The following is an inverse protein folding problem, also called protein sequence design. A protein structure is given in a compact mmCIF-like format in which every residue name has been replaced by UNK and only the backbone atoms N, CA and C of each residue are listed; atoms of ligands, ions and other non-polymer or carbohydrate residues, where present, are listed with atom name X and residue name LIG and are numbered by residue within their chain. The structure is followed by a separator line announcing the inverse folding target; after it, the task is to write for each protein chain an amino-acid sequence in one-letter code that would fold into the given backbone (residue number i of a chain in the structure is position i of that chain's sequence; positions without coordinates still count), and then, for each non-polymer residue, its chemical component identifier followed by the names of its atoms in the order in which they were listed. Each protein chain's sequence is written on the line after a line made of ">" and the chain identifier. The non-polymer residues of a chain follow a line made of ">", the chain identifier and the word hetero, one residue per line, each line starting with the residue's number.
data_IF_357841449471
#
_entry.id   IF_357841449471
#
_cell.length_a   1.000
_cell.length_b   1.000
_cell.length_c   1.000
_cell.angle_alpha   90.00
_cell.angle_beta   90.00
_cell.angle_gamma   90.00
#
_symmetry.space_group_name_H-M   'P 1'
#
loop_
_entity.id
_entity.type
_entity.pdbx_description
1 polymer ?
#
# COMPACT_ATOMS: atom_id res chain seq x y z
N UNK A 1 -22.65 37.58 -23.58
CA UNK A 1 -21.84 37.01 -22.39
C UNK A 1 -22.33 37.23 -20.98
N UNK A 2 -22.88 36.27 -20.40
CA UNK A 2 -23.06 35.92 -19.15
C UNK A 2 -22.13 35.00 -18.24
N UNK A 3 -21.61 35.74 -16.81
CA UNK A 3 -21.06 34.97 -16.32
C UNK A 3 -21.48 34.03 -15.39
N UNK A 4 -20.12 33.04 -15.88
CA UNK A 4 -20.26 31.57 -15.13
C UNK A 4 -20.60 31.77 -13.43
N UNK A 5 -20.94 30.87 -12.69
CA UNK A 5 -21.72 31.12 -11.44
C UNK A 5 -20.30 30.07 -10.65
N UNK A 6 -19.56 30.42 -9.96
CA UNK A 6 -18.95 29.02 -9.20
C UNK A 6 -19.70 28.50 -8.01
N UNK A 7 -19.58 27.01 -8.13
CA UNK A 7 -20.52 26.06 -7.28
C UNK A 7 -19.74 26.00 -6.22
N UNK A 8 -19.72 26.24 -5.24
CA UNK A 8 -19.10 26.40 -3.67
C UNK A 8 -19.35 24.54 -3.49
N UNK A 9 -18.05 24.14 -3.05
CA UNK A 9 -17.73 22.77 -2.51
C UNK A 9 -18.28 22.84 -1.36
N UNK A 10 -19.47 21.92 -0.79
CA UNK A 10 -19.91 21.77 0.51
C UNK A 10 -18.93 21.35 1.20
N UNK A 11 -18.53 21.47 2.36
CA UNK A 11 -17.99 20.64 3.26
C UNK A 11 -18.60 19.74 4.05
N UNK A 12 -18.94 18.09 4.21
CA UNK A 12 -19.49 17.80 4.61
C UNK A 12 -19.16 17.57 6.42
N UNK A 13 -19.70 18.16 6.98
CA UNK A 13 -20.12 17.99 8.62
C UNK A 13 -19.50 17.05 9.69
N UNK A 14 -18.70 16.75 10.31
CA UNK A 14 -18.00 15.36 10.86
C UNK A 14 -19.11 15.32 12.08
N UNK A 15 -20.29 15.72 11.77
CA UNK A 15 -21.78 15.36 12.65
C UNK A 15 -22.77 14.40 12.75
N UNK A 16 -22.78 13.75 11.45
CA UNK A 16 -23.69 12.68 11.15
C UNK A 16 -23.56 11.48 11.42
N UNK A 17 -22.64 10.95 12.38
CA UNK A 17 -21.91 9.89 12.69
C UNK A 17 -22.72 9.23 13.89
N UNK A 18 -23.94 9.43 14.36
CA UNK A 18 -24.87 8.83 15.60
C UNK A 18 -25.91 8.57 14.98
N UNK A 19 -26.15 7.55 14.49
CA UNK A 19 -27.73 6.38 14.81
C UNK A 19 -26.96 5.13 14.25
N UNK A 20 -27.89 4.37 15.27
CA UNK A 20 -27.24 2.67 14.43
C UNK A 20 -26.99 1.37 15.02
N UNK A 21 -26.94 1.23 16.22
CA UNK A 21 -26.39 0.10 16.99
C UNK A 21 -27.48 -1.00 16.30
N UNK A 22 -27.90 -1.47 14.95
CA UNK A 22 -28.54 -2.70 14.88
C UNK A 22 -27.38 -3.85 14.11
N UNK A 23 -26.92 -4.89 14.95
CA UNK A 23 -26.60 -6.22 14.39
C UNK A 23 -27.41 -6.44 12.98
N UNK A 24 -26.98 -5.74 11.68
CA UNK A 24 -27.44 -6.13 10.89
C UNK A 24 -26.31 -7.35 10.27
N UNK A 25 -27.55 -8.63 10.45
CA UNK A 25 -27.21 -9.66 9.27
C UNK A 25 -26.84 -9.01 8.07
N UNK A 26 -26.15 -8.96 7.89
CA UNK A 26 -25.84 -8.64 5.79
C UNK A 26 -25.75 -9.80 5.36
N UNK A 27 -27.43 -10.01 4.86
CA UNK A 27 -28.11 -10.68 3.89
C UNK A 27 -27.44 -10.32 2.89
N UNK A 28 -26.03 -11.21 2.37
CA UNK A 28 -25.53 -11.37 1.14
C UNK A 28 -26.16 -11.63 0.42
N UNK A 29 -27.07 -10.89 -0.92
CA UNK A 29 -28.21 -10.94 -1.59
C UNK A 29 -27.09 -11.70 -2.76
N UNK A 30 -28.76 -12.72 -3.49
CA UNK A 30 -27.67 -13.94 -4.19
C UNK A 30 -26.98 -13.40 -5.17
N UNK A 31 -27.73 -11.89 -6.12
CA UNK A 31 -26.79 -11.04 -7.17
C UNK A 31 -24.86 -10.52 -6.40
N UNK A 32 -25.15 -10.36 -5.10
CA UNK A 32 -23.56 -10.19 -5.12
C UNK A 32 -22.34 -11.18 -4.89
N UNK A 33 -23.44 -12.73 -4.79
CA UNK A 33 -22.44 -13.71 -4.89
C UNK A 33 -22.10 -14.53 -6.33
N UNK A 34 -22.74 -13.72 -7.23
CA UNK A 34 -22.88 -14.24 -8.91
C UNK A 34 -21.71 -13.21 -9.05
N UNK A 35 -21.23 -11.93 -8.85
CA UNK A 35 -20.60 -10.88 -9.03
C UNK A 35 -19.45 -11.48 -8.48
N UNK A 36 -18.87 -11.97 -7.36
CA UNK A 36 -17.64 -12.95 -7.05
C UNK A 36 -17.33 -13.63 -7.86
N UNK A 37 -17.89 -14.66 -9.20
CA UNK A 37 -16.87 -15.30 -10.07
C UNK A 37 -16.47 -14.64 -10.66
N UNK A 38 -16.08 -13.12 -10.74
CA UNK A 38 -15.30 -12.43 -11.39
C UNK A 38 -14.23 -11.78 -10.73
N UNK A 39 -13.96 -12.80 -9.59
CA UNK A 39 -13.37 -12.14 -8.81
C UNK A 39 -11.61 -13.75 -8.33
N UNK A 40 -10.27 -13.21 -8.59
CA UNK A 40 -9.19 -14.00 -8.10
C UNK A 40 -9.12 -13.57 -6.90
N UNK A 41 -8.78 -13.92 -5.74
CA UNK A 41 -8.27 -14.26 -4.61
C UNK A 41 -6.82 -14.45 -4.87
N UNK A 42 -5.93 -13.54 -4.25
CA UNK A 42 -4.79 -14.28 -4.40
C UNK A 42 -3.71 -14.27 -2.86
N UNK A 43 -3.58 -15.47 -2.46
CA UNK A 43 -3.30 -15.93 -0.85
C UNK A 43 -1.88 -16.25 -0.99
N UNK A 44 -0.96 -15.09 -0.62
CA UNK A 44 0.75 -15.40 -0.70
C UNK A 44 0.75 -15.81 0.92
N UNK A 45 1.52 -17.16 0.87
CA UNK A 45 1.97 -17.59 2.24
C UNK A 45 3.31 -18.22 2.28
N UNK A 46 3.67 -18.44 3.15
CA UNK A 46 4.96 -18.26 4.09
C UNK A 46 5.29 -19.15 5.35
N UNK A 47 5.28 -20.08 5.55
CA UNK A 47 5.32 -21.02 6.46
C UNK A 47 4.08 -20.81 7.92
N UNK A 48 2.91 -21.14 7.14
CA UNK A 48 1.62 -20.71 7.75
C UNK A 48 0.64 -21.98 7.32
N UNK A 49 1.51 -23.32 7.73
CA UNK A 49 0.43 -24.74 7.58
C UNK A 49 -0.21 -24.48 8.48
N UNK A 50 -0.21 -23.93 9.38
CA UNK A 50 -1.26 -24.02 10.78
C UNK A 50 -2.96 -23.62 10.50
N UNK A 51 -2.70 -22.31 9.66
CA UNK A 51 -3.40 -21.81 9.16
C UNK A 51 -4.28 -21.58 7.77
N UNK A 52 -3.27 -21.87 6.90
CA UNK A 52 -3.47 -21.90 5.39
C UNK A 52 -4.85 -23.08 4.98
N UNK A 53 -4.95 -24.21 5.17
CA UNK A 53 -6.16 -25.53 4.78
C UNK A 53 -7.45 -24.85 5.12
N UNK A 54 -7.22 -24.21 6.43
CA UNK A 54 -8.57 -23.64 7.13
C UNK A 54 -9.05 -22.46 6.36
N UNK A 55 -8.10 -21.64 5.87
CA UNK A 55 -8.76 -20.04 5.15
C UNK A 55 -9.14 -20.58 3.92
N UNK A 56 -8.34 -21.66 3.22
CA UNK A 56 -8.67 -21.72 1.92
C UNK A 56 -10.69 -22.32 1.95
N UNK A 57 -10.40 -23.63 2.68
CA UNK A 57 -11.60 -24.23 3.40
C UNK A 57 -12.99 -22.95 3.49
N UNK A 58 -12.84 -21.95 4.50
CA UNK A 58 -13.58 -21.30 4.98
C UNK A 58 -14.11 -20.01 3.67
N UNK A 59 -13.24 -19.74 3.17
CA UNK A 59 -13.26 -18.96 1.45
C UNK A 59 -13.91 -19.66 0.27
N UNK A 60 -14.25 -20.84 0.35
CA UNK A 60 -14.51 -21.53 -0.54
C UNK A 60 -16.00 -21.90 0.16
N UNK A 61 -16.01 -22.39 1.14
CA UNK A 61 -17.47 -22.58 2.01
C UNK A 61 -18.36 -21.63 1.31
N UNK A 62 -17.89 -20.57 1.70
CA UNK A 62 -18.73 -18.92 1.66
C UNK A 62 -18.99 -18.47 0.35
N UNK A 63 -18.15 -18.81 -0.51
CA UNK A 63 -18.04 -18.21 -1.90
C UNK A 63 -17.86 -19.19 -2.86
N UNK A 64 -18.10 -20.39 -3.38
CA UNK A 64 -17.57 -21.52 -3.81
C UNK A 64 -17.22 -21.25 -5.48
N UNK A 65 -17.98 -19.89 -6.20
CA UNK A 65 -17.28 -19.73 -7.28
C UNK A 65 -15.86 -18.79 -7.48
N UNK A 66 -15.27 -18.20 -6.20
CA UNK A 66 -14.29 -17.93 -6.49
C UNK A 66 -13.14 -18.15 -7.05
N UNK A 67 -12.16 -17.71 -7.99
CA UNK A 67 -10.83 -18.21 -8.27
C UNK A 67 -9.60 -18.30 -6.93
N UNK A 68 -9.65 -19.34 -6.52
CA UNK A 68 -8.52 -19.00 -4.75
C UNK A 68 -6.79 -19.56 -5.95
N UNK A 69 -5.97 -18.60 -5.76
CA UNK A 69 -4.57 -19.07 -6.34
C UNK A 69 -3.83 -18.44 -4.76
N UNK A 70 -3.33 -19.94 -4.33
CA UNK A 70 -2.04 -19.69 -3.36
C UNK A 70 -1.08 -19.78 -3.70
N UNK A 71 -0.20 -19.05 -3.50
CA UNK A 71 1.17 -18.93 -3.68
C UNK A 71 1.67 -19.22 -2.06
N UNK A 72 2.79 -19.95 -2.42
CA UNK A 72 3.63 -20.64 -1.90
C UNK A 72 4.87 -19.81 -2.04
N UNK A 73 5.60 -18.75 -0.82
CA UNK A 73 6.77 -18.12 -0.99
C UNK A 73 8.21 -19.31 -0.86
N UNK A 74 8.25 -20.41 -1.18
CA UNK A 74 9.56 -21.52 -0.68
C UNK A 74 9.25 -21.61 0.93
N UNK A 75 8.01 -22.24 1.59
CA UNK A 75 7.77 -22.79 2.61
C UNK A 75 8.83 -23.97 2.48
N UNK A 76 8.89 -24.11 3.86
CA UNK A 76 10.19 -25.25 4.34
C UNK A 76 8.93 -26.15 5.88
N UNK A 77 7.69 -25.69 5.88
CA UNK A 77 6.92 -26.49 7.26
C UNK A 77 6.07 -27.41 6.21
N UNK A 78 5.51 -27.35 5.01
CA UNK A 78 4.75 -28.13 4.33
C UNK A 78 3.60 -27.76 4.07
N UNK A 79 3.80 -26.03 4.26
CA UNK A 79 2.55 -25.19 4.17
C UNK A 79 1.81 -25.62 2.59
N UNK A 80 2.59 -25.60 1.48
CA UNK A 80 2.38 -26.15 0.28
C UNK A 80 1.33 -26.99 -0.10
N UNK A 81 2.00 -28.15 0.56
CA UNK A 81 1.23 -29.30 0.62
C UNK A 81 0.05 -29.74 1.24
N UNK A 82 -0.21 -28.69 2.29
CA UNK A 82 -1.21 -28.80 3.19
C UNK A 82 -2.40 -28.14 2.47
N UNK A 83 -2.54 -28.06 1.45
CA UNK A 83 -3.99 -27.51 0.07
C UNK A 83 -3.94 -27.88 -1.25
N UNK A 84 -2.24 -28.57 -1.35
CA UNK A 84 -2.68 -29.58 -2.90
C UNK A 84 -3.74 -30.45 -3.31
N UNK A 85 -4.49 -31.20 -2.17
CA UNK A 85 -5.29 -31.81 -2.21
C UNK A 85 -6.76 -31.23 -2.35
N UNK A 86 -6.56 -29.92 -1.92
CA UNK A 86 -7.64 -29.19 -2.40
C UNK A 86 -8.20 -28.57 -3.83
N UNK A 87 -9.33 -29.68 -4.32
CA UNK A 87 -9.77 -29.24 -5.05
C UNK A 87 -10.42 -27.66 -6.08
N UNK A 88 -9.99 -27.28 -7.06
CA UNK A 88 -11.29 -25.91 -7.67
C UNK A 88 -9.86 -24.71 -6.96
N UNK A 89 -8.66 -24.97 -6.67
CA UNK A 89 -7.83 -24.05 -6.54
C UNK A 89 -6.73 -23.98 -7.30
N UNK A 90 -5.77 -22.65 -7.64
CA UNK A 90 -4.39 -23.01 -8.19
C UNK A 90 -3.15 -23.02 -7.00
N UNK A 91 -2.53 -23.80 -6.96
CA UNK A 91 -1.26 -23.81 -6.01
C UNK A 91 0.02 -23.24 -6.53
N UNK A 92 0.62 -22.59 -6.81
CA UNK A 92 2.34 -21.94 -7.01
C UNK A 92 2.73 -21.59 -5.86
N UNK A 93 4.24 -22.11 -6.40
CA UNK A 93 5.46 -22.71 -5.50
C UNK A 93 6.66 -21.73 -6.27
N UNK A 94 7.11 -21.21 -5.08
CA UNK A 94 8.69 -20.30 -5.54
C UNK A 94 9.37 -21.13 -4.81
N UNK A 95 11.06 -21.52 -5.69
CA UNK A 95 11.86 -22.76 -5.40
C UNK A 95 12.36 -21.78 -4.13
N UNK A 96 12.38 -20.86 -3.38
CA UNK A 96 12.99 -20.11 -2.19
C UNK A 96 11.86 -19.12 -1.97
N UNK A 97 12.14 -18.86 -0.61
CA UNK A 97 11.33 -17.02 -0.40
C UNK A 97 12.03 -15.98 -1.46
N UNK A 98 11.22 -15.26 -2.21
CA UNK A 98 11.15 -14.24 -2.98
C UNK A 98 10.67 -13.31 -2.09
N UNK A 99 10.21 -13.08 -1.08
CA UNK A 99 8.82 -11.98 -0.15
C UNK A 99 7.46 -11.77 -1.06
N UNK A 100 6.64 -11.58 0.00
CA UNK A 100 5.22 -11.27 0.04
C UNK A 100 5.10 -10.67 -1.35
N UNK A 101 5.58 -9.85 -1.91
CA UNK A 101 5.05 -8.53 -3.19
C UNK A 101 5.65 -9.33 -4.08
N UNK A 102 6.49 -10.66 -3.85
CA UNK A 102 7.20 -11.33 -5.28
C UNK A 102 5.87 -12.59 -5.32
N UNK A 103 5.56 -13.09 -4.37
CA UNK A 103 4.46 -13.70 -4.78
C UNK A 103 2.82 -13.31 -5.01
N UNK A 104 2.71 -12.14 -4.39
CA UNK A 104 1.52 -11.37 -4.97
C UNK A 104 1.65 -10.89 -6.43
N UNK A 105 2.87 -11.02 -7.00
CA UNK A 105 2.76 -10.48 -8.26
C UNK A 105 2.83 -11.46 -9.20
N UNK A 106 3.23 -13.11 -8.72
CA UNK A 106 3.16 -14.23 -9.24
C UNK A 106 1.50 -14.97 -9.14
N UNK A 107 0.94 -14.58 -8.22
CA UNK A 107 -0.45 -14.79 -8.44
C UNK A 107 -1.40 -13.48 -8.83
N UNK A 108 -1.30 -12.76 -9.20
CA UNK A 108 -1.79 -11.51 -10.39
C UNK A 108 -1.27 -11.91 -11.89
N UNK A 109 -0.24 -12.71 -11.58
CA UNK A 109 -0.14 -12.58 -13.62
C UNK A 109 -0.98 -14.31 -13.68
N UNK A 110 -1.28 -15.34 -12.49
CA UNK A 110 -2.12 -16.28 -12.89
C UNK A 110 -3.32 -16.08 -12.60
N UNK A 111 -3.83 -15.26 -12.17
CA UNK A 111 -5.21 -14.13 -12.03
C UNK A 111 -6.19 -14.35 -13.72
N UNK A 112 -7.23 -15.07 -13.57
CA UNK A 112 -7.68 -15.28 -14.83
C UNK A 112 -9.63 -14.29 -14.39
N UNK A 113 -9.41 -13.81 -13.96
CA UNK A 113 -10.85 -13.01 -13.13
C UNK A 113 -10.58 -11.60 -13.74
N UNK A 114 -11.88 -10.45 -13.64
CA UNK A 114 -11.29 -9.54 -14.12
C UNK A 114 -11.29 -8.27 -13.39
N UNK A 115 -11.62 -8.94 -11.66
CA UNK A 115 -11.24 -8.29 -9.98
C UNK A 115 -10.07 -9.56 -9.65
N UNK A 116 -9.47 -8.74 -8.88
CA UNK A 116 -7.97 -8.93 -7.87
C UNK A 116 -7.83 -8.60 -6.22
N UNK A 117 -8.71 -9.92 -5.66
CA UNK A 117 -7.86 -9.14 -4.12
C UNK A 117 -7.13 -9.80 -3.67
N UNK A 118 -6.25 -9.77 -2.44
CA UNK A 118 -5.09 -9.71 -2.30
C UNK A 118 -5.33 -10.02 -0.57
N UNK A 119 -5.49 -11.26 0.11
CA UNK A 119 -5.94 -11.88 1.28
C UNK A 119 -4.45 -12.67 1.63
N UNK A 120 -4.45 -12.42 3.09
CA UNK A 120 -3.62 -12.68 3.93
C UNK A 120 -3.70 -14.56 4.64
N UNK A 121 -2.92 -15.33 4.03
CA UNK A 121 -3.06 -16.92 4.31
C UNK A 121 -2.72 -17.33 5.77
N UNK A 122 -3.07 -16.27 6.87
CA UNK A 122 -2.18 -16.02 8.40
C UNK A 122 -3.96 -16.55 9.09
N UNK A 123 -4.81 -16.90 8.36
CA UNK A 123 -6.32 -16.78 8.99
C UNK A 123 -6.78 -15.85 9.87
N UNK A 124 -6.48 -14.27 9.89
CA UNK A 124 -6.87 -13.52 10.48
C UNK A 124 -8.02 -12.65 9.46
N UNK A 125 -7.89 -12.73 8.22
CA UNK A 125 -9.25 -12.13 7.51
C UNK A 125 -10.54 -13.08 7.73
N UNK A 126 -11.39 -12.79 7.11
CA UNK A 126 -13.17 -13.39 7.24
C UNK A 126 -13.14 -13.18 5.75
N UNK A 127 -14.42 -14.30 5.29
CA UNK A 127 -14.95 -14.10 3.99
C UNK A 127 -15.75 -13.08 3.73
N UNK A 128 -16.67 -13.01 5.32
CA UNK A 128 -17.23 -11.51 4.87
C UNK A 128 -16.61 -10.31 4.99
N UNK A 129 -15.38 -9.70 5.13
CA UNK A 129 -14.42 -8.69 5.17
C UNK A 129 -13.64 -8.71 3.55
N UNK A 130 -13.59 -9.91 3.09
CA UNK A 130 -13.70 -10.05 1.63
C UNK A 130 -14.28 -9.10 0.87
N UNK A 131 -16.13 -9.64 1.26
CA UNK A 131 -17.14 -9.05 0.28
C UNK A 131 -17.08 -7.69 0.35
N UNK A 132 -17.13 -7.29 1.86
CA UNK A 132 -17.16 -5.79 2.37
C UNK A 132 -16.22 -5.24 1.51
N UNK A 133 -14.88 -5.53 1.07
CA UNK A 133 -13.90 -4.98 -0.11
C UNK A 133 -14.23 -5.17 -1.23
N UNK A 134 -14.69 -6.00 -1.84
CA UNK A 134 -14.99 -6.63 -3.14
C UNK A 134 -15.58 -5.45 -3.86
N UNK A 135 -17.10 -5.67 -3.19
CA UNK A 135 -18.26 -5.37 -3.80
C UNK A 135 -18.01 -3.81 -4.30
N UNK A 136 -17.59 -2.97 -3.58
CA UNK A 136 -17.22 -1.15 -4.05
C UNK A 136 -16.44 -1.45 -5.35
N UNK A 137 -15.35 -2.10 -5.54
CA UNK A 137 -14.29 -2.09 -6.55
C UNK A 137 -15.59 -2.87 -7.74
N UNK A 138 -15.96 -4.01 -7.62
CA UNK A 138 -16.89 -4.72 -8.56
C UNK A 138 -18.34 -4.16 -9.14
N UNK A 139 -18.96 -2.93 -8.48
CA UNK A 139 -20.25 -1.97 -8.97
C UNK A 139 -19.59 -0.80 -9.76
N UNK A 140 -17.34 -0.48 -9.51
CA UNK A 140 -17.25 0.61 -9.84
C UNK A 140 -17.55 1.98 -9.28
N UNK A 141 -18.04 1.76 -7.76
CA UNK A 141 -18.23 2.53 -6.94
C UNK A 141 -16.66 3.32 -6.55
N UNK A 142 -15.49 2.18 -6.60
CA UNK A 142 -14.36 2.27 -6.17
C UNK A 142 -13.65 1.83 -6.85
N UNK A 143 -12.05 2.43 -7.32
CA UNK A 143 -11.71 1.76 -8.64
C UNK A 143 -10.56 1.44 -7.27
N UNK A 144 -10.08 0.78 -6.41
CA UNK A 144 -9.15 0.09 -5.42
C UNK A 144 -10.07 0.50 -4.17
N UNK A 145 -10.21 -0.89 -2.92
CA UNK A 145 -10.81 -0.51 -2.16
C UNK A 145 -9.60 -1.70 -0.68
N UNK A 146 -9.17 -0.85 0.20
CA UNK A 146 -8.75 -1.08 1.40
C UNK A 146 -9.05 -1.73 2.39
N UNK A 147 -9.29 -2.78 2.90
CA UNK A 147 -9.92 -2.91 4.46
C UNK A 147 -8.62 -2.38 5.59
N UNK A 148 -9.24 -2.12 6.60
CA UNK A 148 -8.88 -1.01 7.43
C UNK A 148 -9.53 -1.72 8.93
N UNK A 149 -8.26 -2.06 9.48
CA UNK A 149 -8.70 -2.89 10.82
C UNK A 149 -9.02 -1.99 12.14
N UNK A 150 -10.27 -2.31 12.60
CA UNK A 150 -10.49 -1.26 13.64
C UNK A 150 -9.94 -1.41 14.90
N UNK A 151 -10.31 -0.35 16.06
CA UNK A 151 -9.54 -0.12 17.04
C UNK A 151 -9.60 -1.31 17.83
N UNK A 152 -10.05 -2.43 17.78
CA UNK A 152 -10.36 -3.96 18.62
C UNK A 152 -9.20 -4.79 18.02
N UNK A 153 -8.78 -4.55 17.29
CA UNK A 153 -8.12 -5.67 16.14
C UNK A 153 -6.79 -5.61 17.30
N UNK A 154 -6.40 -6.94 17.67
CA UNK A 154 -5.11 -7.07 18.55
C UNK A 154 -3.84 -5.97 18.03
N UNK A 155 -3.85 -4.78 18.86
CA UNK A 155 -2.78 -4.01 18.52
C UNK A 155 -1.09 -4.62 18.81
N UNK A 156 -0.53 -5.01 17.96
CA UNK A 156 1.19 -5.38 18.42
C UNK A 156 2.04 -3.66 19.18
N UNK A 157 1.57 -3.79 20.01
CA UNK A 157 2.10 -2.47 21.25
C UNK A 157 3.49 -2.16 20.67
N UNK A 158 4.15 -2.91 19.75
CA UNK A 158 6.03 -2.20 19.69
C UNK A 158 6.10 -1.67 18.30
N UNK A 159 5.20 -1.75 17.67
CA UNK A 159 5.93 -0.74 16.33
C UNK A 159 5.22 0.76 16.37
N UNK A 160 4.62 1.14 17.27
CA UNK A 160 4.27 2.65 17.12
C UNK A 160 5.21 3.81 16.53
N UNK A 161 6.29 4.08 17.03
CA UNK A 161 6.81 4.87 16.34
C UNK A 161 7.34 4.59 15.01
N UNK A 162 7.84 3.65 14.31
CA UNK A 162 8.02 3.26 12.85
C UNK A 162 6.76 3.04 11.99
N UNK A 163 5.67 2.78 12.79
CA UNK A 163 4.46 2.80 12.00
C UNK A 163 4.14 4.59 11.97
N UNK A 164 3.98 5.27 13.19
CA UNK A 164 3.70 6.57 12.90
C UNK A 164 4.87 7.42 12.22
N UNK A 165 5.76 7.49 12.08
CA UNK A 165 6.84 8.13 11.26
C UNK A 165 6.25 7.83 9.98
N UNK A 166 6.19 6.38 9.19
CA UNK A 166 5.59 5.89 7.70
C UNK A 166 4.50 6.81 7.56
N UNK A 167 3.34 6.43 8.55
CA UNK A 167 2.07 7.66 8.29
C UNK A 167 2.26 8.85 8.10
N UNK A 168 2.63 9.57 8.60
CA UNK A 168 3.35 10.93 8.62
C UNK A 168 4.11 11.38 7.25
N UNK A 169 5.29 10.44 6.86
CA UNK A 169 5.61 10.37 5.60
C UNK A 169 4.67 10.15 4.30
N UNK A 170 3.88 9.02 4.65
CA UNK A 170 3.07 8.71 3.67
C UNK A 170 1.90 10.22 3.69
N UNK A 171 1.43 10.55 4.51
CA UNK A 171 0.29 12.02 4.55
C UNK A 171 1.37 12.76 4.25
N UNK A 172 2.58 13.21 4.41
CA UNK A 172 3.13 14.11 3.26
C UNK A 172 3.76 14.17 1.87
N UNK A 173 3.62 13.05 1.81
CA UNK A 173 3.98 12.61 0.21
C UNK A 173 2.56 13.15 -0.43
N UNK A 174 1.50 11.74 -0.30
CA UNK A 174 0.03 12.72 -0.92
C UNK A 174 -0.68 13.40 -0.36
N UNK A 175 -0.71 14.11 1.19
CA UNK A 175 -1.37 15.02 1.03
C UNK A 175 -2.87 14.75 1.84
N UNK A 176 -2.95 13.56 1.64
CA UNK A 176 -4.41 12.91 2.47
C UNK A 176 -3.69 11.79 3.30
N UNK A 177 -5.01 11.79 4.71
CA UNK A 177 -4.33 10.87 5.61
C UNK A 177 -5.13 9.12 5.27
N UNK A 178 -4.24 8.26 5.31
CA UNK A 178 -4.26 7.07 5.13
C UNK A 178 -4.25 6.14 6.38
N UNK A 179 -5.70 5.53 6.41
CA UNK A 179 -6.25 4.90 7.59
C UNK A 179 -5.51 3.62 7.96
N UNK A 180 -5.19 2.64 6.77
CA UNK A 180 -3.88 1.21 7.12
C UNK A 180 -3.29 1.12 6.06
N UNK A 181 -1.68 1.70 5.88
CA UNK A 181 -1.17 1.41 4.95
C UNK A 181 -0.58 -0.57 4.67
N UNK A 182 -0.95 -1.13 5.28
CA UNK A 182 -0.35 -2.08 6.48
C UNK A 182 -1.33 -3.58 5.95
N UNK A 183 -2.86 -3.19 5.80
CA UNK A 183 -3.69 -3.93 5.36
C UNK A 183 -3.37 -4.88 3.89
N UNK A 184 -3.38 -6.14 4.64
CA UNK A 184 -3.25 -7.14 3.26
C UNK A 184 -4.25 -7.23 2.51
N UNK A 185 -5.66 -7.47 3.22
CA UNK A 185 -6.93 -7.36 2.67
C UNK A 185 -7.16 -6.11 1.83
N UNK A 186 -7.39 -6.41 0.27
CA UNK A 186 -7.75 -5.27 -0.76
C UNK A 186 -7.88 -6.06 -1.69
N UNK A 187 -8.62 -5.16 -2.43
CA UNK A 187 -9.32 -5.70 -4.26
C UNK A 187 -9.21 -4.27 -5.02
N UNK A 188 -8.50 -5.08 -6.17
CA UNK A 188 -8.80 -4.20 -7.61
C UNK A 188 -9.33 -4.79 -8.73
N UNK A 189 -9.17 -3.52 -9.67
CA UNK A 189 -9.35 -4.12 -11.69
C UNK A 189 -8.30 -4.90 -11.81
N UNK A 190 -7.77 -6.18 -11.78
CA UNK A 190 -6.98 -6.88 -12.49
C UNK A 190 -5.37 -6.05 -13.28
N UNK A 191 -6.62 -5.79 -14.31
CA UNK A 191 -5.50 -4.83 -15.22
C UNK A 191 -4.63 -3.47 -14.34
N UNK A 192 -5.86 -2.90 -14.19
CA UNK A 192 -5.34 -1.40 -13.01
C UNK A 192 -3.87 -1.87 -11.95
N UNK A 193 -4.17 -2.81 -11.23
CA UNK A 193 -3.02 -3.33 -10.50
C UNK A 193 -1.98 -4.04 -11.14
N UNK A 194 -1.80 -4.92 -12.28
CA UNK A 194 -0.86 -5.03 -13.47
C UNK A 194 0.04 -4.39 -13.52
N UNK A 195 -1.21 -3.36 -14.00
CA UNK A 195 -0.16 -2.05 -14.94
C UNK A 195 0.77 -1.35 -13.97
N UNK A 196 0.79 -1.12 -12.45
CA UNK A 196 1.24 -1.11 -11.37
C UNK A 196 2.21 -1.92 -10.96
N UNK A 197 2.04 -3.06 -11.04
CA UNK A 197 2.91 -4.33 -10.67
C UNK A 197 4.22 -4.26 -10.82
N UNK A 198 5.25 -3.71 -11.34
CA UNK A 198 6.63 -3.18 -11.64
C UNK A 198 6.91 -2.56 -10.71
N UNK A 199 6.40 -1.61 -10.14
CA UNK A 199 6.76 -0.46 -8.93
C UNK A 199 6.49 -1.21 -7.44
N UNK A 200 5.88 -2.18 -7.82
CA UNK A 200 5.72 -2.87 -6.37
C UNK A 200 6.81 -3.67 -6.00
N UNK A 201 7.49 -3.28 -4.80
CA UNK A 201 8.54 -3.75 -3.55
C UNK A 201 8.22 -5.59 -3.93
N UNK A 202 9.20 -6.42 -3.74
CA UNK A 202 9.22 -8.05 -3.32
C UNK A 202 8.57 -8.22 -2.18
N UNK A 203 8.95 -7.41 -0.61
CA UNK A 203 8.63 -7.63 0.39
C UNK A 203 7.55 -6.94 0.71
N UNK A 204 6.87 -6.68 2.31
CA UNK A 204 5.67 -6.29 2.36
C UNK A 204 5.42 -4.96 2.10
N UNK A 205 6.10 -4.19 1.97
CA UNK A 205 5.95 -2.74 1.37
C UNK A 205 4.89 -2.94 0.14
N UNK A 206 4.87 -3.98 -0.40
CA UNK A 206 3.73 -3.68 -1.76
C UNK A 206 2.24 -3.20 -1.61
N UNK A 207 2.03 -3.42 -0.48
CA UNK A 207 0.60 -3.19 0.38
C UNK A 207 0.78 -1.60 0.61
N UNK A 208 1.82 -0.95 1.08
CA UNK A 208 1.99 0.17 1.18
C UNK A 208 1.95 1.37 -0.42
N UNK A 209 2.55 0.94 -1.06
CA UNK A 209 3.36 1.17 -2.14
C UNK A 209 1.80 1.13 -3.46
N UNK A 210 1.29 0.10 -2.89
CA UNK A 210 -0.33 -0.20 -4.04
C UNK A 210 -1.37 1.05 -3.96
N UNK A 211 -1.05 1.09 -2.62
CA UNK A 211 -2.22 2.37 -1.60
C UNK A 211 -1.60 3.87 -2.69
N UNK A 212 -0.53 3.82 -1.59
CA UNK A 212 0.27 5.34 -2.03
C UNK A 212 -0.02 5.82 -3.47
N UNK A 213 0.69 4.50 -4.56
CA UNK A 213 0.60 4.91 -6.23
C UNK A 213 -0.95 5.24 -6.55
N UNK A 214 -1.84 4.40 -6.51
CA UNK A 214 -3.21 4.73 -6.70
C UNK A 214 -3.84 5.90 -6.49
N UNK A 215 -3.76 5.92 -5.15
CA UNK A 215 -3.86 7.45 -4.22
C UNK A 215 -3.08 8.42 -5.11
N UNK A 216 -1.66 8.83 -5.46
CA UNK A 216 -0.76 9.73 -5.85
C UNK A 216 -1.74 9.93 -7.88
N UNK A 217 -1.87 8.79 -8.19
CA UNK A 217 -2.17 8.83 -9.85
C UNK A 217 -4.13 9.35 -9.87
N UNK A 218 -4.72 9.46 -8.98
CA UNK A 218 -5.71 10.10 -8.68
C UNK A 218 -6.84 9.03 -8.25
N UNK A 219 -6.68 7.75 -8.55
CA UNK A 219 -7.55 6.76 -8.50
C UNK A 219 -8.77 7.02 -7.22
N UNK A 220 -9.54 6.68 -7.14
CA UNK A 220 -10.33 6.59 -5.88
C UNK A 220 -10.86 5.42 -5.21
N UNK A 221 -9.58 5.22 -4.19
CA UNK A 221 -8.98 4.56 -3.05
C UNK A 221 -10.30 4.28 -2.03
N UNK A 222 -10.86 3.67 -1.85
CA UNK A 222 -12.48 3.31 -0.89
C UNK A 222 -11.48 2.69 0.62
N UNK A 223 -12.12 2.48 1.52
CA UNK A 223 -11.15 2.52 2.80
C UNK A 223 -12.56 1.68 3.69
N UNK A 224 -12.29 0.17 3.93
CA UNK A 224 -13.66 -0.13 4.34
C UNK A 224 -13.45 -0.89 6.37
N UNK A 225 -14.10 -0.50 6.85
CA UNK A 225 -13.77 -1.04 8.22
C UNK A 225 -13.87 -2.88 8.05
N UNK A 226 -12.81 -3.43 8.58
CA UNK A 226 -12.60 -4.94 8.81
C UNK A 226 -12.70 -5.14 10.16
N UNK A 227 -12.86 -6.58 10.74
CA UNK A 227 -12.84 -7.47 11.67
C UNK A 227 -11.38 -8.50 11.55
N UNK A 228 -10.42 -7.97 11.57
CA UNK A 228 -9.58 -8.98 12.09
C UNK A 228 -9.12 -9.57 13.23
N UNK A 229 -9.28 -11.36 13.12
CA UNK A 229 -9.16 -12.07 14.18
C UNK A 229 -7.95 -12.04 14.98
N UNK A 230 -7.51 -12.84 15.65
CA UNK A 230 -6.58 -12.72 16.34
C UNK A 230 -5.22 -13.75 15.50
N UNK A 231 -4.51 -13.65 15.39
CA UNK A 231 -3.25 -14.28 14.56
C UNK A 231 -3.14 -15.91 14.87
N UNK A 232 -3.34 -16.98 14.51
CA UNK A 232 -3.01 -18.42 15.17
C UNK A 232 -1.88 -18.37 15.10
N UNK A 233 -0.57 -17.91 15.60
CA UNK A 233 1.15 -18.29 14.93
C UNK A 233 2.22 -17.13 15.85
N UNK A 234 3.29 -17.06 16.19
CA UNK A 234 4.19 -16.40 16.83
C UNK A 234 4.88 -15.29 15.36
N UNK A 235 4.60 -14.22 16.06
CA UNK A 235 5.23 -13.23 14.95
C UNK A 235 6.66 -13.07 14.77
N UNK A 236 7.09 -13.26 13.52
CA UNK A 236 8.59 -13.46 13.36
C UNK A 236 9.26 -12.45 12.89
N UNK A 237 9.12 -11.33 13.77
CA UNK A 237 9.45 -9.79 13.53
C UNK A 237 10.61 -9.90 14.29
N UNK A 238 12.00 -9.26 13.67
CA UNK A 238 12.68 -8.99 13.98
C UNK A 238 13.36 -7.32 14.73
N UNK A 239 13.58 -6.96 15.86
CA UNK A 239 12.71 -5.50 15.99
C UNK A 239 14.33 -4.08 15.12
N UNK A 240 15.17 -5.11 15.46
CA UNK A 240 16.27 -3.87 14.69
C UNK A 240 16.51 -3.99 13.08
N UNK A 241 16.22 -5.26 12.30
CA UNK A 241 16.23 -5.26 11.03
C UNK A 241 15.17 -4.41 10.35
N UNK A 242 14.25 -4.24 11.23
CA UNK A 242 13.01 -3.95 10.78
C UNK A 242 12.70 -2.19 10.54
N UNK A 243 13.85 -1.65 11.74
CA UNK A 243 13.89 -0.14 11.80
C UNK A 243 14.29 0.11 10.32
N UNK A 244 15.62 -0.20 10.21
CA UNK A 244 16.59 -0.04 8.80
C UNK A 244 15.59 -0.13 7.51
N UNK A 245 15.02 -1.27 7.65
CA UNK A 245 13.74 -2.08 6.57
C UNK A 245 12.57 -0.43 6.09
N UNK A 246 12.49 -0.29 7.40
CA UNK A 246 11.27 1.01 7.34
C UNK A 246 12.02 2.11 7.00
N UNK A 247 13.37 2.56 6.92
CA UNK A 247 13.94 4.13 6.74
C UNK A 247 14.19 3.59 5.20
N UNK A 248 14.74 2.51 4.80
CA UNK A 248 14.84 2.30 3.54
C UNK A 248 13.62 1.96 2.79
N UNK A 249 12.73 2.09 3.13
CA UNK A 249 11.48 2.24 2.94
C UNK A 249 10.88 3.25 2.36
N UNK A 250 10.86 3.89 3.38
CA UNK A 250 10.97 5.97 3.50
C UNK A 250 11.47 6.44 2.51
N UNK A 251 12.83 6.29 2.51
CA UNK A 251 13.37 6.70 1.33
C UNK A 251 12.84 6.41 -0.21
N UNK A 252 12.74 5.31 -0.32
CA UNK A 252 12.14 4.78 -1.61
C UNK A 252 11.11 5.00 -2.08
N UNK A 253 9.40 5.41 -1.00
CA UNK A 253 8.30 6.16 -1.14
C UNK A 253 8.72 7.79 -1.60
N UNK A 254 9.77 8.31 -0.39
CA UNK A 254 10.43 9.51 -1.06
C UNK A 254 10.79 9.81 -2.43
N UNK A 255 11.50 9.34 -2.91
CA UNK A 255 12.09 8.85 -4.41
C UNK A 255 11.09 8.69 -5.55
N UNK A 256 10.54 7.87 -4.99
CA UNK A 256 9.18 7.18 -5.98
C UNK A 256 8.03 8.59 -6.18
N UNK A 257 7.45 9.05 -5.63
CA UNK A 257 6.34 9.89 -5.31
C UNK A 257 6.38 11.47 -4.97
N UNK A 258 7.42 11.79 -4.33
CA UNK A 258 7.95 13.43 -4.40
C UNK A 258 9.05 13.40 -3.96
N UNK A 259 10.31 13.36 -5.18
CA UNK A 259 11.69 13.26 -4.74
C UNK A 259 12.07 14.91 -5.24
N UNK A 260 11.57 15.61 -6.19
CA UNK A 260 11.71 17.18 -5.83
C UNK A 260 11.21 17.23 -5.01
N UNK A 261 10.11 17.41 -4.36
CA UNK A 261 9.49 17.95 -3.20
C UNK A 261 10.77 17.82 -2.01
N UNK A 262 11.06 16.98 -1.54
CA UNK A 262 12.06 16.45 -0.31
C UNK A 262 13.41 17.24 -0.76
N UNK A 263 14.14 16.72 -1.80
CA UNK A 263 15.28 17.54 -1.82
C UNK A 263 15.67 18.75 -1.94
N UNK A 264 14.59 19.61 -2.50
CA UNK A 264 14.37 20.69 -2.26
C UNK A 264 14.14 21.59 -1.18
N UNK A 265 12.98 20.54 -0.28
CA UNK A 265 13.74 21.40 1.23
C UNK A 265 14.23 20.93 2.01
N UNK A 266 15.55 19.53 2.12
CA UNK A 266 17.43 19.44 2.23
C UNK A 266 18.06 20.88 1.57
N UNK A 267 17.15 20.59 0.50
CA UNK A 267 18.53 21.63 -0.16
C UNK A 267 18.29 23.20 0.49
N UNK A 268 16.89 23.59 0.29
CA UNK A 268 16.78 25.04 0.71
C UNK A 268 17.33 25.40 2.63
N UNK A 269 17.26 24.01 3.15
CA UNK A 269 17.82 24.31 4.42
C UNK A 269 19.76 24.67 4.74
N UNK A 270 20.29 23.84 3.89
CA UNK A 270 21.20 24.29 3.33
C UNK A 270 22.01 25.36 2.93
N UNK A 271 20.98 26.11 2.14
CA UNK A 271 21.13 27.37 1.11
C UNK A 271 20.61 28.32 1.85
N UNK A 272 19.89 28.53 2.82
CA UNK A 272 19.10 29.69 3.47
C UNK A 272 20.07 30.03 4.80
N UNK A 273 20.61 28.70 5.61
CA UNK A 273 21.44 29.66 6.64
C UNK A 273 22.85 29.58 5.84
N UNK A 274 22.89 29.21 5.09
CA UNK A 274 24.38 29.30 4.45
C UNK A 274 24.66 30.70 3.78
N UNK A 275 23.24 31.22 2.94
CA UNK A 275 23.39 32.55 2.59
C UNK A 275 23.26 33.56 4.15
N UNK A 276 22.82 33.58 5.08
CA UNK A 276 22.60 33.84 6.06
C UNK A 276 23.87 34.03 6.82
N UNK A 277 24.62 32.87 7.00
CA UNK A 277 25.60 33.26 7.64
C UNK A 277 26.88 34.03 7.03
N UNK A 278 26.93 33.60 5.38
CA UNK A 278 27.84 34.11 4.82
C UNK A 278 27.50 35.50 4.60
N UNK A 279 26.19 36.26 4.30
CA UNK A 279 26.32 37.63 4.84
C UNK A 279 26.94 38.30 5.71
N UNK A 280 26.08 37.93 7.33
CA UNK A 280 26.48 38.26 8.44
C UNK A 280 27.76 37.93 8.64
N UNK A 281 28.57 37.12 8.47
CA UNK A 281 30.29 37.47 8.58
C UNK A 281 30.95 38.44 7.43
N UNK A 282 30.51 38.28 6.45
CA UNK A 282 30.95 39.62 5.22
C UNK A 282 30.92 40.93 5.59
N UNK A 283 29.76 41.26 6.60
CA UNK A 283 29.45 42.45 6.83
C UNK A 283 30.08 42.70 7.93
N UNK A 284 30.32 41.62 8.99
CA UNK A 284 30.57 42.35 10.26
C UNK A 284 32.49 42.20 10.30
N UNK A 285 32.93 41.19 9.56
CA UNK A 285 34.28 41.49 9.89
C UNK A 285 35.12 41.80 8.29
N UNK A 286 34.51 42.44 7.56
CA UNK A 286 35.13 43.39 5.84
C UNK A 286 35.67 42.00 5.35
N UNK A 287 35.57 41.10 6.09
CA UNK A 287 36.73 39.99 5.23
C UNK A 287 35.66 39.23 3.89
N UNK A 288 36.15 38.37 2.84
CA UNK A 288 35.68 38.33 1.86
C UNK A 288 34.74 36.70 2.79
N UNK A 289 33.99 35.92 1.75
CA UNK A 289 32.75 35.26 1.64
C UNK A 289 33.35 33.81 2.34
N UNK A 290 32.70 33.23 3.53
CA UNK A 290 33.16 32.42 4.38
C UNK A 290 33.52 31.19 3.51
N UNK A 291 34.19 29.83 3.48
CA UNK A 291 34.24 28.96 2.63
C UNK A 291 33.29 28.29 3.32
N UNK A 292 33.03 27.84 4.40
CA UNK A 292 31.87 26.95 4.97
C UNK A 292 30.12 27.45 4.49
N UNK A 293 30.09 28.76 4.00
CA UNK A 293 28.97 29.47 3.81
C UNK A 293 29.08 29.00 2.26
N UNK A 294 29.95 28.92 1.64
CA UNK A 294 30.04 28.94 -0.12
C UNK A 294 29.59 27.49 -0.10
N UNK A 295 30.60 26.43 0.75
CA UNK A 295 30.26 24.66 0.70
C UNK A 295 28.67 24.60 0.90
N UNK A 296 28.51 24.83 2.02
CA UNK A 296 26.79 24.66 2.55
C UNK A 296 25.78 25.25 1.29
N UNK A 297 25.92 26.21 0.64
CA UNK A 297 25.37 26.94 -0.48
C UNK A 297 25.38 25.93 -1.84
N UNK A 298 26.71 25.30 -2.52
CA UNK A 298 27.20 24.83 -3.36
C UNK A 298 26.29 23.30 -3.16
N UNK A 299 26.28 22.72 -1.55
CA UNK A 299 25.87 21.27 -1.57
C UNK A 299 24.20 21.46 -1.24
N UNK A 300 23.44 22.80 -1.10
CA UNK A 300 22.32 22.46 -1.12
C UNK A 300 21.64 22.70 -2.60
N UNK A 301 22.48 23.59 -3.03
CA UNK A 301 22.11 23.45 -5.04
C UNK A 301 22.47 22.03 -5.35
N UNK A 302 23.33 21.51 -5.28
CA UNK A 302 23.95 20.15 -5.85
C UNK A 302 22.65 19.43 -5.46
N UNK A 303 22.67 19.03 -4.06
CA UNK A 303 21.08 19.20 -3.44
C UNK A 303 19.46 18.76 -4.11
N UNK A 304 19.57 20.26 -4.40
CA UNK A 304 18.07 20.55 -5.41
C UNK A 304 18.04 20.25 -6.53
N UNK A 305 19.29 20.36 -7.35
CA UNK A 305 19.53 19.56 -8.71
C UNK A 305 19.50 17.73 -8.78
N UNK A 306 20.02 17.14 -7.69
CA UNK A 306 19.41 15.86 -7.76
C UNK A 306 18.89 15.27 -7.49
N UNK A 307 17.54 16.27 -6.78
CA UNK A 307 16.44 16.23 -6.68
C UNK A 307 15.14 15.95 -8.05
N UNK A 308 15.50 17.32 -9.26
CA UNK A 308 15.04 17.36 -10.00
C UNK A 308 15.34 16.32 -11.01
N UNK A 309 16.76 15.81 -10.98
CA UNK A 309 16.97 14.52 -11.97
C UNK A 309 16.09 13.67 -11.52
N UNK A 310 16.35 13.43 -10.40
CA UNK A 310 15.64 11.79 -9.31
C UNK A 310 14.14 11.93 -9.75
N UNK A 311 13.41 13.14 -10.29
CA UNK A 311 11.96 13.20 -10.77
C UNK A 311 11.85 12.69 -11.66
N UNK A 312 12.37 13.58 -12.42
CA UNK A 312 12.52 13.27 -14.31
C UNK A 312 12.87 11.96 -14.39
N UNK A 313 13.56 11.13 -13.66
CA UNK A 313 13.98 9.71 -13.68
C UNK A 313 12.70 9.06 -13.22
N UNK A 314 11.86 9.33 -12.40
CA UNK A 314 11.05 8.55 -11.81
C UNK A 314 9.69 8.48 -12.89
N UNK A 315 9.67 10.49 -13.01
CA UNK A 315 8.34 10.21 -14.64
C UNK A 315 8.42 9.54 -15.80
N UNK A 316 9.76 9.60 -16.25
CA UNK A 316 10.24 8.26 -17.41
C UNK A 316 10.07 7.22 -17.04
N UNK A 317 10.18 6.79 -15.81
CA UNK A 317 10.07 5.32 -15.56
C UNK A 317 8.29 4.90 -15.47
N UNK A 318 7.61 5.81 -14.96
CA UNK A 318 6.19 5.86 -14.64
C UNK A 318 5.60 5.94 -16.11
N UNK A 319 6.02 6.40 -17.15
CA UNK A 319 5.32 6.56 -18.53
C UNK A 319 5.95 5.83 -19.44
N UNK A 320 6.96 5.05 -19.18
CA UNK A 320 7.52 3.77 -20.12
C UNK A 320 6.59 2.61 -19.38
N UNK A 321 5.77 2.31 -18.91
CA UNK A 321 4.91 1.16 -18.21
C UNK A 321 3.07 1.32 -18.79
N UNK A 322 2.99 2.83 -18.47
CA UNK A 322 1.62 3.55 -19.36
C UNK A 322 1.48 2.89 -20.90
N UNK A 323 2.63 3.16 -22.06
CA UNK A 323 2.32 2.93 -22.87
C UNK A 323 2.29 1.60 -23.60
N UNK A 324 2.52 0.94 -22.49
CA UNK A 324 2.70 -0.43 -23.32
C UNK A 324 1.37 -1.47 -22.85
N UNK A 325 0.49 -1.21 -22.61
CA UNK A 325 -0.83 -1.96 -22.61
C UNK A 325 -1.91 -1.34 -23.18
N UNK A 326 -1.84 -0.34 -24.42
CA UNK A 326 -2.75 0.21 -25.11
C UNK A 326 -1.87 -0.18 -26.53
#
# INVERSE_FOLDING_TARGET
>A
MKPVQSSHTEVADPACAKRGTHTDEFFIDLGSRDALSELSVIIPVYNEVTAIRKTVEELKSACPKLEIIVVDDGSDDGTGDAVQDLHGIKVLSHSRNCGYGAALKTGMRSASRSYVAWYDGDGQHRPEDLLAVALPVITGEQDAVVGVRGQGSARQIDRVAGKALLTFVARFLVGQPIPDLNSGLRCFPVDLIRRYAHLLPNGFSASTTSTLCLVERGYRVGYVPIKARRREGQSKVRLISDGLGTLRLIFRLVVLFNALKVFTLLGLSLVIPGLIYGVIVALEKGAGFPTLAGTAIIAGLLTIFIGVVADQVTELRKERFEDSWD
#
